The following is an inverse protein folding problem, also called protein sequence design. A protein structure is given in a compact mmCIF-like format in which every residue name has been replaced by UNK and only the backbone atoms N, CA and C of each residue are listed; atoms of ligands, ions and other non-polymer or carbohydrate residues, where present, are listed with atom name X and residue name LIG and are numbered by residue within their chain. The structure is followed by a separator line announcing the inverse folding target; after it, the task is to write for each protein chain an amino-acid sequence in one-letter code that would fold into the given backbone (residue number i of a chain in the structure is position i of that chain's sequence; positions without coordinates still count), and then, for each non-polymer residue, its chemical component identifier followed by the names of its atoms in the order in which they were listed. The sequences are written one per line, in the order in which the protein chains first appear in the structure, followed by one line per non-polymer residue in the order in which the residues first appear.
data_IF_351180993478
#
_entry.id   IF_351180993478
#
_cell.length_a   1.000
_cell.length_b   1.000
_cell.length_c   1.000
_cell.angle_alpha   90.00
_cell.angle_beta   90.00
_cell.angle_gamma   90.00
#
_symmetry.space_group_name_H-M   'P 1'
#
loop_
_entity.id
_entity.type
_entity.pdbx_description
1 polymer ?
#
# COMPACT_ATOMS: atom_id res chain seq x y z
N UNK A 1 -7.52 -17.61 12.15
CA UNK A 1 -6.57 -15.71 12.36
C UNK A 1 -5.83 -15.65 11.00
N UNK A 2 -5.71 -14.68 10.51
CA UNK A 2 -4.79 -14.75 9.59
C UNK A 2 -3.61 -14.87 9.52
N UNK A 3 -2.69 -15.41 8.86
CA UNK A 3 -1.43 -15.50 9.38
C UNK A 3 -0.45 -14.37 8.42
N UNK A 4 -0.18 -13.47 9.79
CA UNK A 4 0.68 -12.91 8.90
C UNK A 4 2.39 -13.12 8.53
N UNK A 5 3.46 -13.22 7.72
CA UNK A 5 5.14 -13.05 7.32
C UNK A 5 5.68 -11.68 6.82
N UNK A 6 5.76 -10.85 7.78
CA UNK A 6 6.93 -9.93 7.66
C UNK A 6 7.60 -10.00 7.33
N UNK A 7 8.29 -11.33 7.18
CA UNK A 7 9.28 -11.94 7.21
C UNK A 7 9.61 -12.33 5.42
N UNK A 8 7.90 -12.18 4.67
CA UNK A 8 8.70 -12.80 2.99
C UNK A 8 8.77 -11.43 2.51
N UNK A 9 8.65 -10.00 3.25
CA UNK A 9 9.23 -8.60 2.37
C UNK A 9 10.53 -8.43 1.96
N UNK A 10 10.79 -9.31 0.62
CA UNK A 10 12.34 -9.14 0.04
C UNK A 10 12.53 -7.51 0.14
N UNK A 11 13.71 -7.12 0.68
CA UNK A 11 13.83 -5.57 1.18
C UNK A 11 13.90 -4.98 -0.07
N UNK A 12 13.73 -5.81 -1.56
CA UNK A 12 14.19 -5.04 -2.97
C UNK A 12 12.98 -4.42 -3.24
N UNK A 13 11.44 -4.63 -3.16
CA UNK A 13 10.16 -3.87 -3.88
C UNK A 13 9.60 -3.00 -2.35
N UNK A 14 10.47 -2.53 -1.55
CA UNK A 14 9.84 -1.60 -1.21
C UNK A 14 10.01 -0.11 -2.11
N UNK A 15 9.16 1.19 -1.90
CA UNK A 15 9.91 2.31 -2.39
C UNK A 15 10.55 3.12 -1.86
N UNK A 16 11.66 3.27 -2.67
CA UNK A 16 12.88 4.53 -2.10
C UNK A 16 12.16 5.59 -1.10
N UNK A 17 12.44 5.62 0.13
CA UNK A 17 11.64 6.55 1.13
C UNK A 17 12.06 8.40 0.80
N UNK A 18 11.30 8.93 0.66
CA UNK A 18 11.95 10.59 0.25
C UNK A 18 11.56 11.29 1.58
N UNK A 19 12.41 12.10 1.97
CA UNK A 19 12.33 12.94 3.05
C UNK A 19 11.49 14.38 2.82
N UNK A 20 10.71 14.04 3.51
CA UNK A 20 9.96 15.87 3.63
C UNK A 20 9.83 16.52 5.36
N UNK A 21 10.47 17.35 5.23
CA UNK A 21 10.60 17.91 6.11
C UNK A 21 11.12 16.93 7.45
N UNK A 22 10.97 16.57 8.62
CA UNK A 22 10.31 15.89 9.82
C UNK A 22 10.26 14.40 9.04
N UNK A 23 9.24 14.25 7.85
CA UNK A 23 9.28 12.74 7.82
C UNK A 23 9.57 11.99 6.81
N UNK A 24 9.67 10.82 6.70
CA UNK A 24 10.51 9.82 5.71
C UNK A 24 8.67 9.59 5.06
N UNK A 25 8.87 9.36 3.59
CA UNK A 25 7.06 9.13 3.39
C UNK A 25 7.93 7.75 1.67
N UNK A 26 7.30 7.19 2.34
CA UNK A 26 6.81 5.99 1.35
C UNK A 26 5.77 5.64 0.81
N UNK A 27 6.04 5.65 -1.09
CA UNK A 27 4.65 5.80 -1.94
C UNK A 27 4.50 4.96 -2.67
N UNK A 28 3.28 4.50 -2.76
CA UNK A 28 3.14 3.26 -3.58
C UNK A 28 2.42 3.87 -4.91
N UNK A 29 2.11 3.59 -5.72
CA UNK A 29 1.11 3.51 -7.26
C UNK A 29 0.47 2.28 -7.42
N UNK A 30 -0.86 2.07 -7.34
CA UNK A 30 -1.51 1.02 -7.62
C UNK A 30 -2.55 1.68 -8.82
N UNK A 31 -1.92 0.84 -10.06
CA UNK A 31 -3.16 1.05 -11.68
C UNK A 31 -3.69 0.20 -11.64
N UNK A 32 -4.91 0.44 -12.12
CA UNK A 32 -6.08 -0.44 -12.57
C UNK A 32 -6.11 -0.47 -14.13
N UNK A 33 -5.83 -1.58 -15.32
CA UNK A 33 -6.37 -1.41 -16.58
C UNK A 33 -7.91 -0.88 -16.85
N UNK A 34 -8.79 -0.92 -15.47
CA UNK A 34 -10.53 -0.79 -15.72
C UNK A 34 -11.17 0.13 -15.86
N UNK A 35 -10.29 1.54 -15.21
CA UNK A 35 -10.50 2.86 -15.20
C UNK A 35 -11.35 2.76 -14.18
N UNK A 36 -10.92 2.58 -12.77
CA UNK A 36 -11.50 2.40 -11.69
C UNK A 36 -12.06 3.40 -10.52
N UNK A 37 -13.16 4.00 -10.44
CA UNK A 37 -13.38 4.92 -9.46
C UNK A 37 -12.94 4.58 -7.96
N UNK A 38 -11.96 5.14 -7.32
CA UNK A 38 -11.87 4.68 -5.57
C UNK A 38 -13.01 5.79 -4.87
N UNK A 39 -13.42 6.65 -5.40
CA UNK A 39 -14.03 7.80 -4.54
C UNK A 39 -14.70 7.60 -3.05
N UNK A 40 -15.45 6.31 -3.40
CA UNK A 40 -15.70 5.82 -2.22
C UNK A 40 -15.30 4.61 -1.17
N UNK A 41 -14.13 4.41 -2.06
CA UNK A 41 -12.99 3.29 -1.13
C UNK A 41 -13.17 3.65 0.30
N UNK A 42 -13.71 2.77 1.35
CA UNK A 42 -13.44 3.06 2.37
C UNK A 42 -12.14 2.49 2.80
N UNK A 43 -11.11 2.92 3.94
CA UNK A 43 -10.14 2.32 4.27
C UNK A 43 -10.70 1.42 5.30
N UNK A 44 -10.17 -0.05 5.44
CA UNK A 44 -9.67 -0.71 6.37
C UNK A 44 -9.29 -0.06 7.83
N UNK A 45 -9.80 -0.56 9.00
CA UNK A 45 -9.00 -0.13 9.73
C UNK A 45 -7.49 -1.37 10.18
N UNK A 46 -6.72 -0.61 10.67
CA UNK A 46 -5.02 -1.09 10.58
C UNK A 46 -5.29 -2.49 11.52
N UNK A 47 -5.22 -3.97 11.15
CA UNK A 47 -4.38 -5.04 11.76
C UNK A 47 -3.70 -4.72 12.88
N UNK A 48 -2.85 -4.04 13.15
CA UNK A 48 -1.72 -3.97 13.91
C UNK A 48 -1.94 -2.33 13.77
N UNK A 49 -1.70 -1.81 15.10
CA UNK A 49 -1.45 -0.21 15.51
C UNK A 49 0.04 0.23 15.19
N UNK A 50 0.31 1.48 14.50
CA UNK A 50 1.13 2.02 13.78
C UNK A 50 1.42 3.75 14.11
N UNK A 51 2.82 4.30 14.62
CA UNK A 51 2.54 5.57 14.80
C UNK A 51 2.54 6.80 13.69
N UNK A 52 2.51 6.02 12.40
CA UNK A 52 2.59 6.78 11.22
C UNK A 52 1.44 7.30 10.66
N UNK A 53 1.44 8.31 10.04
CA UNK A 53 0.58 9.01 9.16
C UNK A 53 -0.05 8.30 7.46
N UNK A 54 -0.93 7.45 7.40
CA UNK A 54 -1.69 7.29 6.18
C UNK A 54 -1.99 8.20 5.22
N UNK A 55 -1.51 9.11 4.14
CA UNK A 55 -2.24 9.50 3.26
C UNK A 55 -2.75 8.37 2.14
N UNK A 56 -4.10 8.49 1.48
CA UNK A 56 -4.11 8.11 -0.27
C UNK A 56 -5.17 9.13 -0.52
N UNK A 57 -4.22 9.40 -2.10
CA UNK A 57 -4.78 10.26 -3.01
C UNK A 57 -5.16 9.43 -4.08
N UNK A 58 -5.99 10.22 -4.72
CA UNK A 58 -6.64 9.46 -6.00
C UNK A 58 -6.31 10.01 -7.56
N UNK A 59 -5.82 9.61 -8.53
CA UNK A 59 -5.55 10.62 -9.05
C UNK A 59 -6.47 10.14 -10.69
N UNK A 60 -7.58 10.86 -10.43
CA UNK A 60 -8.98 10.80 -11.40
C UNK A 60 -9.17 10.49 -13.27
N UNK A 61 -7.80 11.31 -13.02
CA UNK A 61 -7.95 11.32 -15.11
C UNK A 61 -6.73 10.08 -15.21
N UNK A 62 -6.18 9.34 -14.78
CA UNK A 62 -5.59 8.44 -14.76
C UNK A 62 -5.63 6.54 -14.55
N UNK A 63 -6.54 6.79 -13.52
CA UNK A 63 -7.01 5.41 -12.95
C UNK A 63 -5.70 5.07 -11.96
N UNK A 64 -5.20 6.30 -11.68
CA UNK A 64 -4.21 5.57 -10.69
C UNK A 64 -4.51 6.21 -9.40
N UNK A 65 -4.23 5.15 -7.88
CA UNK A 65 -4.38 5.29 -6.43
C UNK A 65 -2.91 5.44 -6.03
N UNK A 66 -2.62 6.40 -4.83
CA UNK A 66 -1.14 6.70 -4.79
C UNK A 66 -1.48 7.02 -3.16
N UNK A 67 -0.99 5.59 -2.75
CA UNK A 67 -0.83 5.69 -0.96
C UNK A 67 0.92 6.19 -0.53
N UNK A 68 0.71 6.59 0.48
CA UNK A 68 2.05 7.12 0.99
C UNK A 68 1.63 7.09 2.84
N UNK A 69 2.76 6.79 2.90
CA UNK A 69 3.00 6.43 5.08
C UNK A 69 4.06 7.20 4.93
N UNK A 70 4.03 7.98 6.31
CA UNK A 70 4.88 9.54 6.42
C UNK A 70 5.12 8.66 7.84
N UNK A 71 6.42 8.38 7.92
CA UNK A 71 7.21 7.67 9.26
C UNK A 71 8.33 8.91 9.98
N UNK A 72 8.83 8.75 11.13
CA UNK A 72 10.10 9.74 11.55
C UNK A 72 11.07 8.74 10.46
N UNK A 73 11.42 7.43 11.52
CA UNK A 73 12.57 6.45 10.33
C UNK A 73 12.39 6.63 8.81
N UNK A 74 13.51 6.33 8.57
CA UNK A 74 14.09 5.97 6.96
C UNK A 74 13.59 4.44 6.95
N UNK A 75 13.35 4.23 7.74
CA UNK A 75 13.25 2.24 7.53
C UNK A 75 11.02 1.79 7.81
N UNK A 76 10.80 2.02 7.17
CA UNK A 76 9.29 1.68 7.20
C UNK A 76 8.81 0.32 8.25
N UNK A 77 7.91 0.79 9.19
CA UNK A 77 7.88 -0.24 10.34
C UNK A 77 6.64 -1.21 9.76
N UNK A 78 6.98 -2.40 10.21
CA UNK A 78 6.65 -3.43 9.77
C UNK A 78 4.88 -3.58 10.06
N UNK A 79 4.13 -2.50 10.70
CA UNK A 79 2.98 -2.60 10.98
C UNK A 79 2.67 -1.68 9.73
N UNK A 80 2.98 -0.41 9.44
CA UNK A 80 2.51 0.26 8.43
C UNK A 80 2.54 -0.43 7.05
N UNK A 81 3.75 -1.41 6.90
CA UNK A 81 3.82 -1.88 5.45
C UNK A 81 2.63 -3.12 5.23
N UNK A 82 2.63 -3.91 6.60
CA UNK A 82 0.96 -4.46 6.64
C UNK A 82 -0.20 -3.96 6.11
N UNK A 83 -0.09 -2.44 6.97
CA UNK A 83 -1.86 -1.61 6.56
C UNK A 83 -1.81 -1.54 5.17
N UNK A 84 -0.28 -1.11 4.62
CA UNK A 84 -0.45 -0.79 2.87
C UNK A 84 -0.91 -2.33 2.04
N UNK A 85 -0.20 -2.98 2.41
CA UNK A 85 -0.92 -4.81 1.98
C UNK A 85 -2.07 -5.11 2.13
N UNK A 86 -3.04 -4.55 3.38
CA UNK A 86 -4.03 -4.53 3.03
C UNK A 86 -4.99 -3.95 2.51
N UNK A 87 -4.49 -2.48 2.61
CA UNK A 87 -5.55 -1.31 1.70
C UNK A 87 -5.21 -2.18 0.34
N UNK A 88 -4.12 -2.92 -0.41
CA UNK A 88 -4.01 -3.22 -1.58
C UNK A 88 -4.44 -4.27 -2.26
N UNK A 89 -4.73 -5.32 -1.05
CA UNK A 89 -5.63 -6.66 -1.43
C UNK A 89 -6.83 -6.63 -1.27
N UNK A 90 -7.33 -5.65 -0.14
CA UNK A 90 -8.83 -4.87 -0.59
C UNK A 90 -9.11 -4.51 -2.25
N UNK A 91 -8.34 -3.54 -2.38
CA UNK A 91 -8.75 -3.27 -3.63
C UNK A 91 -8.40 -3.63 -5.06
N UNK A 92 -7.38 -4.89 -4.81
CA UNK A 92 -7.56 -5.46 -5.73
C UNK A 92 -8.53 -7.16 -5.92
N UNK A 93 -9.20 -7.05 -4.80
CA UNK A 93 -10.64 -8.59 -4.27
C UNK A 93 -11.79 -7.05 -4.35
N UNK A 94 -11.59 -6.60 -4.01
CA UNK A 94 -12.77 -5.19 -4.59
C UNK A 94 -13.24 -4.86 -6.19
N UNK A 95 -12.29 -4.83 -6.85
CA UNK A 95 -12.45 -4.38 -8.18
C UNK A 95 -12.45 -5.72 -9.28
N UNK A 96 -11.73 -6.45 -8.90
CA UNK A 96 -11.96 -7.40 -9.72
C UNK A 96 -11.34 -7.66 -11.24
N UNK A 97 -10.02 -6.23 -11.27
CA UNK A 97 -9.56 -6.39 -12.16
C UNK A 97 -8.29 -6.75 -11.68
N UNK A 98 -7.17 -6.86 -13.12
CA UNK A 98 -5.84 -6.37 -13.17
C UNK A 98 -5.04 -5.51 -11.97
N UNK A 99 -4.60 -5.57 -10.82
CA UNK A 99 -4.15 -4.39 -10.19
C UNK A 99 -2.45 -4.48 -10.39
N UNK A 100 -1.45 -4.21 -10.79
CA UNK A 100 0.11 -3.47 -10.49
C UNK A 100 0.12 -2.32 -9.52
N UNK A 101 0.92 -2.82 -8.78
CA UNK A 101 2.15 -2.08 -7.99
C UNK A 101 2.83 -1.43 -8.35
N UNK A 102 3.40 0.11 -8.35
CA UNK A 102 4.90 0.70 -8.98
C UNK A 102 4.99 -0.02 -10.33
N UNK A 103 3.71 -0.44 -11.11
CA UNK A 103 3.86 -1.61 -12.68
C UNK A 103 4.29 -2.55 -12.49
N UNK A 104 4.38 -3.51 -11.37
CA UNK A 104 4.76 -4.74 -10.77
C UNK A 104 3.25 -5.58 -10.64
N UNK A 105 2.70 -6.27 -11.44
CA UNK A 105 1.44 -7.40 -11.32
C UNK A 105 1.76 -8.57 -10.43
N UNK A 106 3.00 -8.80 -9.72
CA UNK A 106 3.75 -9.61 -9.01
C UNK A 106 4.30 -9.16 -7.93
N UNK A 107 3.90 -7.87 -7.46
CA UNK A 107 3.99 -6.82 -6.63
C UNK A 107 4.09 -7.90 -4.76
N UNK A 108 4.77 -7.93 -4.30
CA UNK A 108 5.18 -8.93 -3.24
C UNK A 108 4.42 -8.60 -1.61
N UNK A 109 3.57 -7.24 -2.09
CA UNK A 109 2.75 -6.60 -1.15
C UNK A 109 1.22 -7.76 -1.14
N UNK A 110 0.77 -7.72 -2.62
CA UNK A 110 0.01 -9.21 -2.22
C UNK A 110 0.36 -10.72 -1.54
N UNK A 111 1.51 -10.68 -1.32
CA UNK A 111 1.89 -12.13 -0.09
C UNK A 111 1.63 -11.44 1.64
N UNK A 112 1.93 -10.16 1.86
CA UNK A 112 1.86 -9.96 3.25
C UNK A 112 0.78 -10.32 3.89
N UNK A 113 -0.25 -10.25 3.05
CA UNK A 113 -1.33 -10.93 3.94
C UNK A 113 -1.87 -11.99 3.35
N UNK A 114 -2.15 -13.30 4.35
CA UNK A 114 -2.46 -14.01 3.89
C UNK A 114 -4.18 -14.66 4.50
N UNK A 115 -5.09 -14.66 4.36
CA UNK A 115 -5.90 -15.36 4.44
C UNK A 115 -5.45 -16.92 5.49
#
# INVERSE_FOLDING_TARGET
MPNYSPENIRMTALPAPVRRGRWWVHSWTLESSAGISLEDFTLPEPLIDFEGATLITFEPARGVLVIRVSELDEVISAAALVYVAQIVNLVRDGTGAELAVNGDTENPLFDVVRE
#
